data_IF_636940256474
#
_entry.id   IF_636940256474
#
_cell.length_a   1.000
_cell.length_b   1.000
_cell.length_c   1.000
_cell.angle_alpha   90.00
_cell.angle_beta   90.00
_cell.angle_gamma   90.00
#
_symmetry.space_group_name_H-M   'P 1'
#
loop_
_entity.id
_entity.type
_entity.pdbx_description
1 polymer ?
#
# COMPACT_ATOMS: atom_id res chain seq x y z
N UNK A 1 -19.63 -11.32 15.21
CA UNK A 1 -19.55 -9.90 15.53
C UNK A 1 -18.45 -9.10 14.08
N UNK A 2 -19.72 -7.85 14.00
CA UNK A 2 -19.24 -7.27 12.96
C UNK A 2 -17.91 -6.53 13.79
N UNK A 3 -16.69 -6.40 13.11
CA UNK A 3 -15.63 -5.67 14.04
C UNK A 3 -16.16 -4.06 13.92
N UNK A 4 -15.55 -3.42 14.57
CA UNK A 4 -15.66 -2.00 14.18
C UNK A 4 -14.62 -1.65 13.07
N UNK A 5 -15.20 -0.61 12.11
CA UNK A 5 -14.50 -0.07 10.90
C UNK A 5 -13.78 0.94 11.75
N UNK A 6 -12.65 1.39 11.61
CA UNK A 6 -12.21 2.57 12.00
C UNK A 6 -11.28 3.50 10.85
N UNK A 7 -11.32 4.77 10.67
CA UNK A 7 -11.13 5.69 9.80
C UNK A 7 -9.80 5.81 9.69
N UNK A 8 -9.11 5.93 10.49
CA UNK A 8 -7.43 6.11 10.56
C UNK A 8 -6.92 4.73 11.82
N UNK A 9 -5.87 4.95 11.63
CA UNK A 9 -4.65 4.02 12.36
C UNK A 9 -3.16 4.75 12.29
N UNK A 10 -2.53 4.65 13.66
CA UNK A 10 -1.89 5.46 13.60
C UNK A 10 -0.46 4.00 14.13
N UNK A 11 0.66 4.10 13.16
CA UNK A 11 1.90 3.20 13.56
C UNK A 11 3.11 3.91 13.02
N UNK A 12 4.38 3.91 13.52
CA UNK A 12 5.33 4.70 13.97
C UNK A 12 5.40 5.96 13.65
N UNK A 13 4.18 6.41 14.13
CA UNK A 13 3.67 8.22 13.85
C UNK A 13 3.14 8.07 12.49
N UNK A 14 2.88 7.84 11.73
CA UNK A 14 2.28 7.84 10.58
C UNK A 14 1.19 6.69 10.97
N UNK A 15 -0.02 8.33 9.80
CA UNK A 15 -1.16 8.06 9.94
C UNK A 15 -2.10 7.13 8.90
N UNK A 16 -2.39 5.87 8.74
CA UNK A 16 -3.17 5.23 7.87
C UNK A 16 -4.48 5.47 7.84
N UNK A 17 -5.01 4.94 6.68
CA UNK A 17 -6.86 5.30 6.71
C UNK A 17 -7.12 4.15 5.66
N UNK A 18 -8.13 4.18 5.19
CA UNK A 18 -8.64 3.44 4.03
C UNK A 18 -8.85 4.58 2.76
N UNK A 19 -8.93 3.56 1.42
CA UNK A 19 -8.86 4.54 0.39
C UNK A 19 -10.18 5.52 0.54
N UNK A 20 -11.40 4.98 0.82
CA UNK A 20 -12.48 6.00 0.95
C UNK A 20 -12.50 6.61 1.55
N UNK A 21 -11.67 7.25 3.22
CA UNK A 21 -11.12 7.84 4.33
C UNK A 21 -10.44 9.14 3.17
N UNK A 22 -9.01 8.99 3.27
CA UNK A 22 -8.14 9.61 2.82
C UNK A 22 -7.02 8.48 1.76
N UNK A 23 -6.79 8.66 0.28
CA UNK A 23 -6.36 8.29 -0.41
C UNK A 23 -4.83 8.22 -0.41
N UNK A 24 -4.28 9.58 -0.11
CA UNK A 24 -2.66 9.80 0.45
C UNK A 24 -2.40 8.77 1.31
N UNK A 25 -3.07 8.64 2.35
CA UNK A 25 -2.38 7.59 3.54
C UNK A 25 -2.93 6.16 2.94
N UNK A 26 -3.49 5.84 2.22
CA UNK A 26 -4.05 4.52 1.95
C UNK A 26 -3.15 3.55 1.35
N UNK A 27 -1.78 3.84 0.82
CA UNK A 27 -0.87 3.68 -0.02
C UNK A 27 0.30 2.54 1.02
N UNK A 28 1.03 1.59 0.65
CA UNK A 28 1.76 0.69 1.59
C UNK A 28 2.61 0.00 0.64
N UNK A 29 3.42 0.10 1.34
CA UNK A 29 4.44 -1.54 1.34
C UNK A 29 4.41 -2.22 2.25
N UNK A 30 4.05 -3.75 2.21
CA UNK A 30 4.29 -4.01 3.02
C UNK A 30 4.26 -5.87 3.13
N UNK A 31 4.42 -6.59 4.01
CA UNK A 31 4.78 -8.01 3.69
C UNK A 31 3.74 -9.31 4.36
N UNK A 32 2.62 -9.33 2.87
CA UNK A 32 1.88 -10.35 3.46
C UNK A 32 2.17 -11.66 4.24
N UNK A 33 3.29 -12.06 3.90
CA UNK A 33 3.98 -13.49 4.50
C UNK A 33 5.27 -13.49 4.91
N UNK A 34 5.66 -13.17 6.11
CA UNK A 34 6.54 -13.57 6.69
C UNK A 34 8.07 -13.68 6.03
N UNK A 35 9.03 -13.19 5.46
CA UNK A 35 9.99 -12.96 4.67
C UNK A 35 10.26 -13.59 3.55
N UNK A 36 9.16 -13.24 2.58
CA UNK A 36 8.63 -12.84 1.29
C UNK A 36 9.18 -11.50 0.89
N UNK A 37 9.09 -11.43 -0.11
CA UNK A 37 9.23 -9.87 -0.78
C UNK A 37 8.07 -9.09 -0.42
N UNK A 38 8.56 -8.32 -0.02
CA UNK A 38 7.24 -6.62 0.40
C UNK A 38 6.93 -6.24 -1.12
N UNK A 39 5.70 -6.38 -1.20
CA UNK A 39 4.91 -5.55 -2.09
C UNK A 39 3.90 -4.27 -1.80
N UNK A 40 3.52 -3.51 -2.82
CA UNK A 40 2.62 -2.40 -2.84
C UNK A 40 1.07 -3.06 -3.00
N UNK A 41 0.24 -1.63 -1.37
CA UNK A 41 -0.95 -2.26 -1.12
C UNK A 41 -1.63 -0.97 -1.20
N UNK A 42 -2.96 -0.61 -1.44
CA UNK A 42 -3.49 -0.03 -0.86
C UNK A 42 -4.85 -0.29 0.50
N UNK A 43 -5.07 -0.19 1.30
CA UNK A 43 -5.41 -0.20 2.47
C UNK A 43 -7.36 0.42 2.42
N UNK A 44 -7.77 -0.89 1.69
CA UNK A 44 -9.40 -0.60 1.51
C UNK A 44 -10.50 -0.07 2.38
N UNK A 45 -10.00 -0.87 3.82
CA UNK A 45 -10.63 -0.36 5.20
C UNK A 45 -9.72 -0.64 6.32
N UNK A 46 -9.91 -0.58 7.60
CA UNK A 46 -9.60 -0.75 9.25
C UNK A 46 -10.44 -1.61 9.82
N UNK A 47 -9.89 -2.39 10.58
CA UNK A 47 -10.98 -3.36 11.46
C UNK A 47 -9.85 -3.76 12.68
N UNK A 48 -10.68 -3.14 13.83
CA UNK A 48 -10.74 -4.05 14.52
C UNK A 48 -10.90 -5.26 15.49
N UNK A 49 -9.99 -6.27 15.66
CA UNK A 49 -10.22 -7.35 15.80
C UNK A 49 -9.59 -7.83 17.63
N UNK A 50 -10.84 -7.18 18.53
CA UNK A 50 -10.10 -7.09 19.91
C UNK A 50 -9.54 -5.75 20.08
N UNK A 51 -8.24 -5.85 20.96
CA UNK A 51 -7.18 -4.75 21.15
C UNK A 51 -6.18 -4.89 20.15
N UNK A 52 -6.52 -5.63 18.75
CA UNK A 52 -5.62 -5.28 17.80
C UNK A 52 -6.25 -5.00 16.96
N UNK A 53 -5.44 -4.06 15.88
CA UNK A 53 -5.72 -3.24 14.65
C UNK A 53 -5.46 -4.14 13.74
N UNK A 54 -6.53 -4.85 12.68
CA UNK A 54 -5.86 -5.10 11.26
C UNK A 54 -6.53 -4.12 10.16
N UNK A 55 -5.49 -4.49 8.75
CA UNK A 55 -5.51 -3.63 7.91
C UNK A 55 -6.29 -4.71 6.30
N UNK A 56 -6.90 -4.20 5.85
CA UNK A 56 -7.66 -5.17 4.80
C UNK A 56 -7.29 -4.17 3.55
N UNK A 57 -6.27 -5.08 2.87
CA UNK A 57 -5.48 -4.14 1.74
C UNK A 57 -5.12 -4.78 0.31
N UNK A 58 -5.52 -4.43 -0.65
CA UNK A 58 -5.56 -5.19 -1.56
C UNK A 58 -4.03 -4.38 -2.51
N UNK A 59 -3.61 -5.62 -3.21
CA UNK A 59 -2.10 -5.46 -3.60
C UNK A 59 -1.88 -4.68 -4.99
N UNK A 60 -1.26 -3.84 -5.11
CA UNK A 60 -1.41 -3.08 -6.37
C UNK A 60 -0.87 -4.03 -7.45
N UNK A 61 -1.60 -4.68 -8.80
CA UNK A 61 -0.72 -5.27 -9.62
C UNK A 61 0.29 -5.06 -10.49
N UNK A 62 1.34 -5.41 -10.62
CA UNK A 62 2.43 -5.74 -11.11
C UNK A 62 2.30 -4.99 -12.61
N UNK A 63 2.85 -3.87 -13.19
CA UNK A 63 3.42 -3.68 -14.35
C UNK A 63 3.69 -4.50 -14.89
N UNK A 64 2.51 -4.49 -16.52
CA UNK A 64 2.90 -5.70 -17.70
C UNK A 64 4.19 -5.49 -18.12
N UNK A 65 4.78 -7.04 -18.21
CA UNK A 65 6.62 -6.80 -18.94
C UNK A 65 6.40 -6.08 -20.43
N UNK A 66 5.35 -5.98 -20.98
CA UNK A 66 5.42 -5.26 -22.21
C UNK A 66 5.41 -3.56 -21.79
N UNK A 67 5.42 -3.48 -20.93
CA UNK A 67 5.52 -2.15 -20.18
C UNK A 67 7.02 -1.76 -19.83
N UNK A 68 7.83 -0.48 -19.85
CA UNK A 68 8.87 -0.20 -19.12
C UNK A 68 8.74 0.76 -18.15
N UNK A 69 9.18 0.46 -17.06
CA UNK A 69 9.37 1.29 -15.82
C UNK A 69 10.41 2.30 -16.25
N UNK A 70 9.39 3.44 -15.91
CA UNK A 70 10.75 4.98 -15.82
C UNK A 70 11.99 4.92 -15.19
N UNK A 71 11.18 4.72 -14.11
CA UNK A 71 11.87 4.95 -12.69
C UNK A 71 13.34 4.16 -12.48
N UNK A 72 13.39 2.90 -13.23
CA UNK A 72 14.75 1.48 -13.03
C UNK A 72 15.63 2.78 -13.67
N UNK A 73 15.76 3.93 -14.44
CA UNK A 73 16.88 4.77 -14.82
C UNK A 73 17.42 5.75 -13.89
N UNK A 74 16.52 5.65 -12.37
CA UNK A 74 16.61 6.57 -11.25
C UNK A 74 16.83 5.81 -9.99
N UNK A 75 17.99 4.93 -10.05
CA UNK A 75 18.10 4.17 -8.77
C UNK A 75 18.38 4.69 -7.45
N UNK A 76 18.46 5.85 -7.17
CA UNK A 76 18.75 7.05 -5.98
C UNK A 76 17.17 7.89 -6.13
N UNK A 77 16.30 7.61 -7.06
CA UNK A 77 14.64 7.66 -6.86
C UNK A 77 13.83 6.38 -6.22
N UNK A 78 13.49 6.45 -4.74
CA UNK A 78 12.90 5.59 -4.51
C UNK A 78 11.35 5.23 -4.75
N UNK A 79 11.28 5.00 -6.07
CA UNK A 79 9.90 4.65 -6.87
C UNK A 79 9.76 3.68 -7.61
N UNK A 80 8.79 3.06 -8.08
CA UNK A 80 8.27 1.81 -8.44
C UNK A 80 6.93 2.19 -9.33
N UNK A 81 7.11 1.74 -10.40
CA UNK A 81 5.41 1.69 -11.18
C UNK A 81 5.17 0.25 -11.07
N UNK A 82 3.61 0.49 -11.38
CA UNK A 82 2.78 -0.42 -10.97
C UNK A 82 0.91 -0.07 -11.83
N UNK A 83 0.74 -1.29 -11.90
CA UNK A 83 -0.68 -1.21 -12.84
C UNK A 83 -1.51 -0.36 -12.10
N UNK A 84 -1.94 0.61 -12.38
CA UNK A 84 -3.61 1.56 -11.54
C UNK A 84 -4.83 0.08 -11.20
N UNK A 85 -5.04 -1.11 -11.39
CA UNK A 85 -5.67 -1.86 -11.13
C UNK A 85 -4.81 -2.39 -9.88
N UNK A 86 -5.97 -2.53 -8.85
CA UNK A 86 -5.29 -3.49 -7.76
C UNK A 86 -5.88 -5.62 -7.93
N UNK A 87 -5.24 -5.95 -7.54
CA UNK A 87 -5.61 -7.25 -7.15
C UNK A 87 -6.92 -7.48 -7.07
N UNK A 88 -7.45 -9.13 -6.91
CA UNK A 88 -8.60 -9.24 -6.68
C UNK A 88 -8.84 -9.70 -4.91
N UNK A 89 -8.26 -10.27 -4.80
CA UNK A 89 -7.89 -10.98 -3.31
C UNK A 89 -6.94 -9.74 -2.30
N UNK A 90 -7.70 -10.22 -1.60
CA UNK A 90 -7.80 -8.86 -0.37
C UNK A 90 -6.51 -9.94 0.46
N UNK A 91 -5.23 -8.81 1.25
CA UNK A 91 -4.65 -9.77 2.40
C UNK A 91 -5.35 -8.61 4.02
N UNK A 92 -4.94 -9.75 4.50
CA UNK A 92 -5.69 -9.23 5.99
C UNK A 92 -4.44 -9.36 6.90
N UNK A 93 -3.42 -8.24 6.75
CA UNK A 93 -2.40 -8.12 7.71
C UNK A 93 -1.88 -7.38 9.14
N UNK A 94 -1.53 -7.38 9.77
CA UNK A 94 -1.76 -6.18 11.16
C UNK A 94 -0.70 -5.56 10.78
N UNK A 95 -0.50 -4.05 11.51
CA UNK A 95 0.40 -3.39 11.49
C UNK A 95 1.73 -3.23 11.50
N UNK A 96 2.52 -4.29 12.24
CA UNK A 96 3.62 -4.77 12.27
C UNK A 96 4.27 -5.33 10.48
N UNK A 97 2.99 -5.64 9.65
CA UNK A 97 3.50 -6.02 8.45
C UNK A 97 4.06 -5.01 7.77
N UNK A 98 3.36 -3.65 8.05
CA UNK A 98 3.83 -2.58 7.05
C UNK A 98 5.60 -1.96 7.42
N UNK A 99 5.63 -2.37 6.25
CA UNK A 99 7.37 -1.73 5.88
C UNK A 99 7.41 -0.14 5.77
N UNK A 100 6.73 0.29 4.70
CA UNK A 100 6.50 1.87 4.74
C UNK A 100 5.10 2.23 4.14
N UNK A 101 5.19 3.63 4.60
CA UNK A 101 4.42 4.22 3.63
C UNK A 101 4.50 4.78 2.49
N UNK A 102 3.44 5.01 1.53
CA UNK A 102 4.05 5.11 -0.09
C UNK A 102 3.31 6.13 -0.48
N UNK A 103 3.35 7.54 -1.01
CA UNK A 103 2.67 7.82 -1.97
C UNK A 103 2.39 7.85 -3.10
N UNK A 104 1.06 7.33 -3.74
CA UNK A 104 0.61 6.68 -5.07
C UNK A 104 0.48 7.90 -6.01
N UNK A 105 0.63 7.93 -7.07
CA UNK A 105 0.86 8.65 -8.11
C UNK A 105 0.05 7.78 -9.30
N UNK A 106 -1.26 8.04 -9.98
CA UNK A 106 -1.79 7.92 -10.98
C UNK A 106 -1.07 8.68 -12.12
N UNK A 107 -1.09 7.74 -13.22
CA UNK A 107 -0.42 8.81 -14.72
C UNK A 107 -0.61 7.62 -15.35
N UNK A 108 -0.41 8.45 -17.15
CA UNK A 108 -0.87 7.98 -18.30
C UNK A 108 -0.65 6.17 -18.64
N UNK A 109 -2.15 6.03 -19.03
CA UNK A 109 -1.82 4.20 -19.33
C UNK A 109 -2.26 3.28 -18.16
N UNK A 110 -2.68 3.64 -17.51
CA UNK A 110 -3.37 2.81 -16.16
C UNK A 110 -2.17 2.46 -14.98
N UNK A 111 -1.39 3.78 -15.17
CA UNK A 111 -0.01 3.21 -14.51
C UNK A 111 0.13 3.85 -13.34
N UNK A 112 0.38 3.45 -12.21
CA UNK A 112 0.50 4.30 -10.41
C UNK A 112 2.16 4.31 -10.57
N UNK A 113 2.48 5.12 -10.11
CA UNK A 113 3.79 5.20 -9.51
C UNK A 113 4.06 5.07 -8.01
N UNK A 114 4.46 4.16 -6.97
CA UNK A 114 4.69 4.42 -5.65
C UNK A 114 5.77 5.02 -5.33
N UNK A 115 6.00 5.68 -4.39
CA UNK A 115 7.32 6.84 -4.26
C UNK A 115 7.04 6.84 -2.36
N UNK A 116 8.15 6.15 -2.23
CA UNK A 116 8.91 6.52 -0.67
C UNK A 116 8.58 7.89 -0.04
N UNK A 117 7.76 8.92 0.66
CA UNK A 117 7.76 9.97 0.77
C UNK A 117 9.15 10.52 1.68
N UNK A 118 9.49 9.49 2.30
CA UNK A 118 10.61 9.64 3.42
C UNK A 118 11.67 9.86 2.61
N UNK A 119 12.19 11.37 3.16
CA UNK A 119 13.41 11.93 2.78
C UNK A 119 15.09 11.04 3.36
N UNK A 120 15.25 10.14 2.56
CA UNK A 120 16.66 9.75 3.11
C UNK A 120 17.48 11.10 3.34
#
# INVERSE_FOLDING_TARGET
MKGIRHAYAKHDSINFSGSSTHTGNASIIYQPIPDDAPIAGQIQWIENKGDTVCLHVRPYQQLSKALYDPFLRYPHFSATTYSSVLGEKEDVIDLDDIILHAACYDYSYGRSVLVNPSRQ
#
